data_IF_344383453179
#
_entry.id   IF_344383453179
#
_cell.length_a   1.000
_cell.length_b   1.000
_cell.length_c   1.000
_cell.angle_alpha   90.00
_cell.angle_beta   90.00
_cell.angle_gamma   90.00
#
_symmetry.space_group_name_H-M   'P 1'
#
loop_
_entity.id
_entity.type
_entity.pdbx_description
1 polymer ?
#
# COMPACT_ATOMS: atom_id res chain seq x y z
N UNK A 1 8.52 -7.25 12.67
CA UNK A 1 7.28 -8.68 12.96
C UNK A 1 6.97 -9.45 11.80
N UNK A 2 7.19 -10.94 11.99
CA UNK A 2 6.69 -11.91 10.61
C UNK A 2 5.60 -11.54 10.32
N UNK A 3 5.68 -11.30 9.02
CA UNK A 3 4.34 -11.48 8.33
C UNK A 3 4.80 -12.77 7.33
N UNK A 4 3.98 -13.75 7.11
CA UNK A 4 3.67 -15.25 6.33
C UNK A 4 3.87 -14.63 4.70
N UNK A 5 4.51 -15.15 4.30
CA UNK A 5 4.34 -14.58 2.28
C UNK A 5 2.86 -14.53 1.87
N UNK A 6 2.57 -13.75 1.29
CA UNK A 6 1.03 -13.82 0.06
C UNK A 6 1.53 -14.56 -1.22
N UNK A 7 1.45 -15.39 -1.68
CA UNK A 7 1.35 -15.83 -2.78
C UNK A 7 1.29 -14.29 -3.92
N UNK A 8 2.58 -14.58 -4.49
CA UNK A 8 2.78 -13.32 -5.46
C UNK A 8 3.96 -12.47 -4.84
N UNK A 9 4.71 -13.08 -3.30
CA UNK A 9 5.24 -11.69 -3.01
C UNK A 9 6.68 -11.91 -3.28
N UNK A 10 7.15 -12.84 -4.40
CA UNK A 10 8.10 -12.65 -5.26
C UNK A 10 8.36 -12.01 -7.02
N UNK A 11 6.79 -11.72 -7.30
CA UNK A 11 6.76 -11.09 -8.48
C UNK A 11 8.04 -9.72 -8.52
N UNK A 12 8.33 -9.39 -9.74
CA UNK A 12 8.87 -7.94 -9.89
C UNK A 12 8.07 -7.14 -9.64
N UNK A 13 8.17 -5.83 -8.97
CA UNK A 13 7.64 -4.78 -8.33
C UNK A 13 6.95 -5.01 -7.87
N UNK A 14 6.98 -5.78 -6.61
CA UNK A 14 6.52 -6.47 -5.04
C UNK A 14 7.90 -6.08 -4.14
N UNK A 15 7.68 -5.23 -3.22
CA UNK A 15 8.77 -4.77 -2.16
C UNK A 15 8.16 -4.68 -1.06
N UNK A 16 9.58 -5.04 -0.23
CA UNK A 16 9.10 -4.93 1.46
C UNK A 16 9.72 -4.16 1.81
N UNK A 17 8.98 -2.82 2.48
CA UNK A 17 9.41 -1.82 2.65
C UNK A 17 9.84 -1.63 4.75
N UNK A 18 10.94 -1.47 4.42
CA UNK A 18 11.38 -1.94 6.25
C UNK A 18 11.94 -0.12 6.51
N UNK A 19 12.94 0.32 5.47
CA UNK A 19 13.84 1.38 5.53
C UNK A 19 13.47 2.35 4.49
N UNK A 20 14.69 3.04 4.70
CA UNK A 20 14.93 4.67 3.59
C UNK A 20 15.39 4.09 2.43
N UNK A 21 16.32 3.13 2.61
CA UNK A 21 16.68 2.66 0.90
C UNK A 21 15.91 1.72 0.18
N UNK A 22 14.86 0.91 0.95
CA UNK A 22 13.54 0.07 0.57
C UNK A 22 12.56 1.62 -0.49
N UNK A 23 12.46 2.68 0.10
CA UNK A 23 11.58 3.51 0.02
C UNK A 23 12.15 4.05 -1.64
N UNK A 24 13.44 4.02 -1.30
CA UNK A 24 14.02 4.70 -2.48
C UNK A 24 14.30 3.83 -3.76
N UNK A 25 14.59 2.41 -3.92
CA UNK A 25 14.48 1.75 -4.62
C UNK A 25 12.80 1.75 -4.90
N UNK A 26 12.00 1.63 -4.44
CA UNK A 26 10.46 1.83 -4.21
C UNK A 26 10.29 2.89 -5.35
N UNK A 27 10.38 4.13 -5.23
CA UNK A 27 10.47 5.35 -6.28
C UNK A 27 10.88 5.60 -7.32
N UNK A 28 12.52 4.77 -7.55
CA UNK A 28 12.80 4.62 -8.51
C UNK A 28 12.19 3.56 -9.29
N UNK A 29 11.81 2.23 -9.22
CA UNK A 29 10.82 1.37 -10.10
C UNK A 29 9.47 2.02 -10.69
N UNK A 30 8.61 2.85 -9.16
CA UNK A 30 7.76 3.75 -9.36
C UNK A 30 7.31 4.73 -10.54
N UNK A 31 8.38 4.97 -11.08
CA UNK A 31 8.58 5.75 -12.35
C UNK A 31 8.71 5.11 -13.55
N UNK A 32 7.97 3.84 -13.67
CA UNK A 32 7.36 3.48 -14.99
C UNK A 32 6.41 2.62 -14.80
N UNK A 33 6.00 3.14 -13.64
CA UNK A 33 4.18 2.74 -12.93
C UNK A 33 3.06 3.69 -12.73
N UNK A 34 2.20 3.79 -13.18
CA UNK A 34 1.01 4.83 -12.22
C UNK A 34 0.43 4.37 -11.67
N UNK A 35 -0.04 3.28 -10.67
CA UNK A 35 -0.33 2.92 -9.90
C UNK A 35 0.03 2.03 -8.87
N UNK A 36 -0.06 2.12 -7.67
CA UNK A 36 0.82 1.95 -6.18
C UNK A 36 -0.41 1.19 -5.74
N UNK A 37 -0.14 -0.09 -4.88
CA UNK A 37 -0.62 -0.30 -3.98
C UNK A 37 0.05 -0.44 -2.54
N UNK A 38 -0.47 -0.32 -1.15
CA UNK A 38 0.35 -0.33 -0.49
C UNK A 38 -0.21 -1.29 0.48
N UNK A 39 0.06 -2.22 0.92
CA UNK A 39 -0.18 -3.36 1.53
C UNK A 39 0.15 -2.81 3.32
N UNK A 40 -0.80 -2.52 4.04
CA UNK A 40 -0.32 -2.12 5.44
C UNK A 40 -0.80 -0.67 5.39
N UNK A 41 -1.16 0.03 6.84
CA UNK A 41 -1.08 1.63 6.54
C UNK A 41 -0.38 1.72 7.68
N UNK A 42 1.11 1.58 7.55
CA UNK A 42 1.74 1.66 8.73
C UNK A 42 2.21 3.09 8.42
N UNK A 43 3.55 3.63 9.50
CA UNK A 43 3.78 5.06 9.50
C UNK A 43 4.39 5.34 8.03
N UNK A 44 5.82 4.57 7.84
CA UNK A 44 6.66 4.30 6.72
C UNK A 44 6.40 4.31 5.04
N UNK A 45 4.88 3.57 5.23
CA UNK A 45 4.00 2.90 3.94
C UNK A 45 3.24 4.17 3.72
N UNK A 46 2.52 4.96 4.84
CA UNK A 46 2.00 6.38 4.32
C UNK A 46 2.70 7.27 4.46
N UNK A 47 4.21 7.50 4.53
CA UNK A 47 4.99 8.53 4.24
C UNK A 47 5.34 8.49 2.83
N UNK A 48 5.58 6.92 2.09
CA UNK A 48 6.35 6.60 0.86
C UNK A 48 5.06 6.97 -0.33
N UNK A 49 4.05 6.61 0.42
CA UNK A 49 2.47 6.64 -0.38
C UNK A 49 2.64 8.03 -0.89
N UNK A 50 2.70 8.99 0.29
CA UNK A 50 2.29 10.86 -0.02
C UNK A 50 3.25 10.73 -0.99
N UNK A 51 4.72 10.91 -0.82
CA UNK A 51 5.80 10.96 -1.98
C UNK A 51 5.29 10.37 -3.38
N UNK A 52 4.41 8.91 -3.59
CA UNK A 52 4.12 8.39 -4.41
C UNK A 52 3.32 9.56 -5.24
N UNK A 53 2.54 9.98 -4.27
CA UNK A 53 1.28 10.57 -4.67
C UNK A 53 1.69 12.01 -5.19
N UNK A 54 2.70 12.75 -4.41
CA UNK A 54 3.28 13.74 -5.04
C UNK A 54 3.29 13.73 -6.30
N UNK A 55 4.05 12.61 -6.44
CA UNK A 55 4.54 12.55 -7.83
C UNK A 55 3.32 12.09 -9.14
N UNK A 56 2.60 12.36 -8.74
CA UNK A 56 1.51 11.97 -9.48
C UNK A 56 0.98 10.54 -9.75
N UNK A 57 1.84 9.70 -8.89
CA UNK A 57 1.03 8.25 -8.59
C UNK A 57 -0.18 7.99 -8.35
N UNK A 58 -1.52 7.19 -8.63
CA UNK A 58 -2.47 6.42 -8.36
C UNK A 58 -1.75 5.77 -6.77
N UNK A 59 -2.26 5.99 -5.71
CA UNK A 59 -2.33 5.21 -4.61
C UNK A 59 -3.45 4.82 -3.61
N UNK A 60 -3.35 3.28 -3.40
CA UNK A 60 -4.62 2.82 -2.79
C UNK A 60 -3.72 1.96 -1.70
N UNK A 61 -4.41 2.45 -0.32
CA UNK A 61 -3.78 1.79 0.76
C UNK A 61 -4.58 0.75 1.43
N UNK A 62 -4.18 -0.76 1.32
CA UNK A 62 -5.17 -1.94 1.50
C UNK A 62 -4.69 -1.93 3.72
N UNK A 63 -5.66 -1.72 4.44
CA UNK A 63 -5.09 -2.04 6.12
C UNK A 63 -6.03 -3.58 6.39
N UNK A 64 -5.83 -3.94 6.97
CA UNK A 64 -6.47 -4.89 7.41
C UNK A 64 -7.32 -4.46 8.78
N UNK A 65 -6.88 -3.49 9.16
CA UNK A 65 -7.46 -2.87 10.38
C UNK A 65 -8.66 -2.18 9.95
N UNK A 66 -9.84 -1.60 10.87
CA UNK A 66 -10.69 -0.42 10.23
C UNK A 66 -10.24 0.72 10.28
N UNK A 67 -8.97 1.14 11.09
CA UNK A 67 -7.95 2.72 10.67
C UNK A 67 -7.05 2.40 10.80
N UNK A 68 -6.49 3.85 9.79
CA UNK A 68 -4.92 3.64 9.76
C UNK A 68 -3.68 4.10 11.16
N UNK A 69 -2.64 3.35 11.19
CA UNK A 69 -2.10 3.38 12.52
C UNK A 69 -2.52 3.13 13.43
N UNK A 70 -3.43 2.07 13.85
CA UNK A 70 -3.85 1.48 15.08
C UNK A 70 -3.25 1.77 16.37
N UNK A 71 -2.32 1.86 16.09
CA UNK A 71 -0.96 1.46 17.54
C UNK A 71 -0.69 3.14 17.68
N UNK A 72 -0.58 3.89 16.65
CA UNK A 72 -0.28 5.07 16.74
C UNK A 72 -1.64 6.36 17.23
N UNK A 73 -2.65 5.85 16.49
CA UNK A 73 -3.60 7.33 16.65
C UNK A 73 -4.93 6.09 17.46
N UNK A 74 -5.86 7.36 17.92
CA UNK A 74 -6.89 7.00 18.12
C UNK A 74 -8.03 7.02 17.67
N UNK A 75 -9.20 6.73 17.16
CA UNK A 75 -9.87 6.77 16.47
C UNK A 75 -10.32 7.80 15.14
N UNK A 76 -10.09 8.93 16.28
CA UNK A 76 -10.57 10.16 15.91
C UNK A 76 -8.89 10.52 15.12
N UNK A 77 -8.41 10.87 15.22
CA UNK A 77 -6.85 10.40 14.75
C UNK A 77 -6.91 9.98 13.30
N UNK A 78 -6.65 8.56 13.80
CA UNK A 78 -7.08 8.04 12.59
C UNK A 78 -8.08 8.64 11.14
N UNK A 79 -8.99 8.90 11.57
CA UNK A 79 -9.93 9.32 10.51
C UNK A 79 -9.84 10.40 10.24
N UNK A 80 -9.27 11.22 11.25
CA UNK A 80 -8.69 12.72 10.61
C UNK A 80 -7.46 12.72 9.77
N UNK A 81 -6.33 11.73 9.82
CA UNK A 81 -5.78 11.51 8.76
C UNK A 81 -6.28 11.11 7.74
N UNK A 82 -7.19 9.88 7.47
CA UNK A 82 -7.26 9.50 6.41
C UNK A 82 -8.19 10.53 5.54
N UNK A 83 -8.90 11.40 6.07
CA UNK A 83 -9.25 12.14 5.34
C UNK A 83 -8.59 13.64 4.72
N UNK A 84 -7.71 13.77 4.87
CA UNK A 84 -6.56 14.59 4.72
C UNK A 84 -6.14 13.71 3.71
N UNK A 85 -5.61 12.39 3.61
CA UNK A 85 -4.86 11.99 2.72
C UNK A 85 -6.60 11.57 1.27
N UNK A 86 -6.97 11.11 1.52
CA UNK A 86 -7.95 11.01 0.74
C UNK A 86 -8.16 12.48 -0.28
N UNK A 87 -8.22 13.79 0.48
CA UNK A 87 -8.70 15.27 -0.14
C UNK A 87 -7.20 14.76 -1.32
N UNK A 88 -6.30 14.17 -0.74
CA UNK A 88 -4.68 14.43 -1.86
C UNK A 88 -5.07 13.25 -2.65
N UNK A 89 -6.14 12.80 -2.80
CA UNK A 89 -5.97 11.59 -4.07
C UNK A 89 -5.40 10.15 -3.71
N UNK A 90 -5.84 9.35 -2.29
CA UNK A 90 -5.68 8.37 -1.60
C UNK A 90 -6.46 7.96 -2.03
N UNK A 91 -6.41 6.70 -2.22
CA UNK A 91 -7.66 5.79 -2.01
C UNK A 91 -7.39 4.54 -1.02
N UNK A 92 -8.24 3.84 -0.34
CA UNK A 92 -8.20 3.16 0.65
C UNK A 92 -8.97 2.26 0.81
N UNK A 93 -8.71 0.80 1.32
CA UNK A 93 -9.54 -0.58 1.35
C UNK A 93 -9.53 -0.83 2.83
N UNK A 94 -10.29 -0.69 4.00
CA UNK A 94 -9.67 -0.63 5.33
C UNK A 94 -10.79 -1.89 5.47
N UNK A 95 -10.30 -2.80 6.50
CA UNK A 95 -10.87 -3.79 6.94
C UNK A 95 -10.76 -5.01 6.29
N UNK A 96 -9.61 -4.40 4.99
CA UNK A 96 -9.68 -5.41 3.92
C UNK A 96 -8.13 -6.13 4.00
N UNK A 97 -8.66 -7.34 3.35
CA UNK A 97 -6.85 -9.22 3.50
C UNK A 97 -7.21 -8.88 2.21
N UNK A 98 -5.46 -8.88 1.70
CA UNK A 98 -5.19 -8.98 0.30
C UNK A 98 -5.04 -10.57 0.55
N UNK A 99 -5.41 -11.58 -0.31
CA UNK A 99 -5.52 -12.71 -0.42
C UNK A 99 -4.02 -13.17 -1.49
N UNK A 100 -3.79 -12.33 -2.58
CA UNK A 100 -2.95 -13.28 -3.46
C UNK A 100 -2.69 -11.71 -4.51
N UNK A 101 -0.98 -11.66 -4.70
CA UNK A 101 -0.79 -10.91 -5.47
C UNK A 101 -0.53 -11.20 -6.75
N UNK A 102 -1.27 -10.83 -8.09
CA UNK A 102 -1.06 -11.35 -9.63
C UNK A 102 -0.03 -11.04 -9.81
N UNK A 103 0.14 -11.49 -11.11
CA UNK A 103 1.14 -11.42 -12.05
C UNK A 103 1.06 -11.81 -13.65
N UNK A 104 1.95 -11.11 -14.59
CA UNK A 104 2.28 -11.69 -15.53
C UNK A 104 3.55 -11.57 -16.25
N UNK A 105 3.97 -13.01 -17.02
CA UNK A 105 5.50 -12.82 -17.07
C UNK A 105 6.44 -12.48 -15.55
N UNK A 106 5.79 -12.94 -15.13
CA UNK A 106 6.47 -12.71 -13.57
C UNK A 106 6.55 -11.20 -12.83
N UNK A 107 5.90 -10.34 -13.47
CA UNK A 107 5.66 -9.00 -12.63
C UNK A 107 4.47 -9.01 -12.55
N UNK A 108 4.06 -7.96 -11.22
CA UNK A 108 3.13 -8.04 -10.58
C UNK A 108 1.98 -7.11 -11.61
N UNK A 109 0.66 -7.22 -11.31
CA UNK A 109 -0.12 -6.54 -12.13
C UNK A 109 -1.35 -6.12 -11.28
N UNK A 110 -1.66 -6.67 -10.47
CA UNK A 110 -2.90 -6.03 -9.71
C UNK A 110 -2.92 -7.02 -8.11
N UNK A 111 -3.39 -7.28 -7.25
CA UNK A 111 -4.10 -7.60 -6.15
C UNK A 111 -5.50 -7.96 -5.74
N UNK A 112 -5.57 -9.15 -5.16
CA UNK A 112 -6.57 -9.77 -4.87
C UNK A 112 -6.58 -9.17 -3.70
N UNK A 113 -8.08 -9.08 -3.29
CA UNK A 113 -8.53 -9.13 -1.77
C UNK A 113 -9.40 -9.66 -1.56
N UNK A 114 -9.24 -9.84 -0.15
CA UNK A 114 -10.85 -10.65 0.54
C UNK A 114 -12.12 -10.79 -0.09
N UNK A 115 -12.97 -11.34 -0.95
CA UNK A 115 -14.24 -10.62 -1.04
C UNK A 115 -14.20 -11.07 -2.82
N UNK A 116 -13.19 -11.00 -3.48
CA UNK A 116 -13.01 -10.82 -5.05
C UNK A 116 -12.13 -9.69 -5.68
N UNK A 117 -12.58 -8.59 -4.81
CA UNK A 117 -12.29 -7.38 -5.39
C UNK A 117 -10.51 -7.39 -6.50
N UNK A 118 -10.39 -6.91 -7.46
CA UNK A 118 -9.13 -6.72 -7.75
C UNK A 118 -8.42 -5.51 -7.86
N UNK A 119 -7.35 -5.35 -7.49
CA UNK A 119 -6.60 -4.02 -7.42
C UNK A 119 -5.63 -3.59 -8.83
#
# INVERSE_FOLDING_TARGET
SFVPPIKGYDLRGVFTLRTIEDAHEISTYANNTDNVVLIGGGLLGIETGYALRKSGKKVTVVESFPRLLPRQLDVDGAFRLQQILEEMGFHFRLSAKTLEIIGDNQTTTGVILEGGEVL
#
